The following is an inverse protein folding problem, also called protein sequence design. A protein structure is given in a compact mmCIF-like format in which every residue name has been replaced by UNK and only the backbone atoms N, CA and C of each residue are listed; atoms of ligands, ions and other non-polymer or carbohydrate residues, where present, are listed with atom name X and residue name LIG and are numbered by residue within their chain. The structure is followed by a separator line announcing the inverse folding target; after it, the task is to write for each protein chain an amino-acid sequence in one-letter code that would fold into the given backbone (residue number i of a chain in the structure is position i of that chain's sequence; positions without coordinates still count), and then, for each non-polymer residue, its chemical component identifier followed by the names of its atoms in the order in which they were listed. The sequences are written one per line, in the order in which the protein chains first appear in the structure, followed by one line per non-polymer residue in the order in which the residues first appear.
data_IF_538956474986
#
_entry.id   IF_538956474986
#
_cell.length_a   1.000
_cell.length_b   1.000
_cell.length_c   1.000
_cell.angle_alpha   90.00
_cell.angle_beta   90.00
_cell.angle_gamma   90.00
#
_symmetry.space_group_name_H-M   'P 1'
#
loop_
_entity.id
_entity.type
_entity.pdbx_description
1 polymer ?
#
# COMPACT_ATOMS: atom_id res chain seq x y z
N UNK A 1 26.67 -14.82 -18.40
CA UNK A 1 26.96 -14.39 -17.11
C UNK A 1 27.31 -16.00 -16.19
N UNK A 2 27.87 -16.23 -15.48
CA UNK A 2 28.07 -16.93 -14.70
C UNK A 2 26.87 -16.92 -13.26
N UNK A 3 26.03 -18.31 -13.32
CA UNK A 3 25.03 -18.32 -12.52
C UNK A 3 25.82 -18.11 -10.76
N UNK A 4 26.86 -18.33 -10.61
CA UNK A 4 27.36 -17.89 -9.58
C UNK A 4 27.19 -16.37 -9.22
N UNK A 5 27.87 -15.64 -10.43
CA UNK A 5 27.43 -13.94 -10.23
C UNK A 5 26.18 -13.80 -10.12
N UNK A 6 25.28 -14.22 -10.60
CA UNK A 6 23.94 -14.03 -10.23
C UNK A 6 23.15 -14.24 -8.74
N UNK A 7 24.00 -15.69 -8.02
CA UNK A 7 23.87 -15.78 -6.71
C UNK A 7 24.17 -15.11 -6.22
N UNK A 8 25.24 -14.70 -5.68
CA UNK A 8 26.33 -13.43 -5.39
C UNK A 8 25.43 -12.04 -5.44
N UNK A 9 25.14 -11.53 -6.54
CA UNK A 9 24.29 -10.15 -6.55
C UNK A 9 23.16 -10.70 -6.21
N UNK A 10 22.30 -11.48 -5.76
CA UNK A 10 21.03 -11.68 -5.11
C UNK A 10 21.38 -12.00 -3.72
N UNK A 11 22.64 -12.34 -3.17
CA UNK A 11 22.88 -12.09 -1.86
C UNK A 11 23.27 -10.84 -1.65
N UNK A 12 23.69 -10.12 -1.89
CA UNK A 12 24.14 -8.57 -1.96
C UNK A 12 22.11 -8.61 -2.12
N UNK A 13 21.60 -8.26 -2.68
CA UNK A 13 20.00 -7.79 -2.60
C UNK A 13 19.56 -8.14 -1.39
N UNK A 14 19.68 -9.21 -1.13
CA UNK A 14 19.17 -10.32 0.57
C UNK A 14 19.17 -9.64 1.33
N UNK A 15 20.80 -9.13 1.50
CA UNK A 15 22.11 -8.76 2.15
C UNK A 15 21.30 -7.27 2.40
N UNK A 16 21.35 -6.55 1.49
CA UNK A 16 20.77 -5.17 1.74
C UNK A 16 19.20 -5.14 2.36
N UNK A 17 18.65 -5.68 1.89
CA UNK A 17 16.92 -5.58 2.59
C UNK A 17 17.14 -6.29 3.75
N UNK A 18 17.95 -7.02 4.47
CA UNK A 18 17.85 -7.81 5.44
C UNK A 18 18.55 -6.77 6.36
N UNK A 19 19.63 -5.84 6.25
CA UNK A 19 20.27 -4.89 6.97
C UNK A 19 19.17 -3.36 6.73
N UNK A 20 18.60 -3.26 5.90
CA UNK A 20 17.47 -2.40 6.22
C UNK A 20 16.40 -2.35 6.72
N UNK A 21 15.82 -3.97 6.67
CA UNK A 21 15.02 -3.64 7.68
C UNK A 21 15.53 -4.01 9.33
N UNK A 22 16.45 -4.11 9.57
CA UNK A 22 16.85 -3.86 10.90
C UNK A 22 17.19 -2.75 11.46
N UNK A 23 18.03 -1.78 10.50
CA UNK A 23 17.91 -0.37 10.55
C UNK A 23 16.45 0.76 10.64
N UNK A 24 15.45 -0.49 10.11
CA UNK A 24 14.18 -0.12 10.00
C UNK A 24 13.71 1.40 9.02
N UNK A 25 12.88 1.81 8.88
CA UNK A 25 12.58 3.27 8.38
C UNK A 25 13.51 3.89 7.35
N UNK A 26 14.13 5.18 7.72
CA UNK A 26 14.97 5.62 6.58
C UNK A 26 15.99 4.46 6.12
N UNK A 27 16.70 3.85 6.85
CA UNK A 27 17.70 3.17 6.85
C UNK A 27 17.61 1.79 6.22
N UNK A 28 16.06 1.53 5.51
CA UNK A 28 15.31 0.63 4.46
C UNK A 28 16.18 1.13 2.98
N UNK A 29 15.93 2.60 2.85
CA UNK A 29 16.35 3.02 1.75
C UNK A 29 17.91 2.98 1.59
N UNK A 30 18.88 3.62 2.79
CA UNK A 30 19.76 3.77 2.46
C UNK A 30 20.78 2.76 2.17
N UNK A 31 20.20 1.52 3.02
CA UNK A 31 20.67 -0.01 2.33
C UNK A 31 20.34 -0.34 1.26
N UNK A 32 19.37 0.09 0.78
CA UNK A 32 19.09 -0.15 -0.55
C UNK A 32 20.20 0.87 -1.48
N UNK A 33 20.43 1.73 -1.82
CA UNK A 33 21.86 2.66 -1.83
C UNK A 33 23.13 1.65 -2.26
N UNK A 34 23.60 1.37 -1.06
CA UNK A 34 24.74 0.34 -0.65
C UNK A 34 24.75 -0.61 -1.20
N UNK A 35 23.69 -1.24 -1.33
CA UNK A 35 23.08 -2.26 -2.17
C UNK A 35 23.27 -1.97 -4.16
N UNK A 36 23.26 -1.07 -4.36
CA UNK A 36 23.69 -0.46 -5.57
C UNK A 36 24.84 0.04 -5.74
N UNK A 37 25.54 0.59 -4.64
CA UNK A 37 27.32 0.73 -4.59
C UNK A 37 27.34 -0.64 -4.75
N UNK A 38 27.59 -1.55 -4.15
CA UNK A 38 27.95 -2.91 -4.30
C UNK A 38 27.92 -3.74 -5.89
N UNK A 39 26.83 -3.48 -6.10
CA UNK A 39 26.60 -4.12 -7.29
C UNK A 39 27.13 -3.37 -8.60
N UNK A 40 27.32 -1.67 -8.33
CA UNK A 40 28.08 -1.31 -9.63
C UNK A 40 29.50 -0.90 -9.53
N UNK A 41 30.15 -0.93 -7.66
CA UNK A 41 31.56 -0.73 -8.11
C UNK A 41 32.32 -2.04 -7.54
N UNK A 42 31.49 -3.07 -7.29
CA UNK A 42 31.92 -4.20 -6.75
C UNK A 42 31.99 -5.24 -8.16
N UNK A 43 30.54 -5.51 -8.24
CA UNK A 43 30.30 -6.47 -9.92
C UNK A 43 30.74 -5.57 -11.07
N UNK A 44 30.89 -4.38 -10.81
CA UNK A 44 30.92 -3.95 -12.13
C UNK A 44 29.45 -3.87 -12.94
N UNK A 45 28.39 -3.46 -12.90
CA UNK A 45 27.02 -3.94 -13.51
C UNK A 45 26.90 -2.37 -13.52
N UNK A 46 26.18 -2.03 -15.23
CA UNK A 46 25.80 -0.63 -15.27
C UNK A 46 23.94 -0.32 -14.03
N UNK A 47 24.16 0.42 -13.31
CA UNK A 47 22.89 0.81 -12.98
C UNK A 47 21.54 0.73 -13.45
N UNK A 48 20.75 0.13 -13.17
CA UNK A 48 19.23 0.27 -13.48
C UNK A 48 18.74 2.21 -13.38
N UNK A 49 17.57 1.68 -14.17
CA UNK A 49 17.29 2.83 -13.84
C UNK A 49 16.41 3.46 -12.30
N UNK A 50 16.83 4.96 -11.66
CA UNK A 50 15.90 5.33 -10.22
C UNK A 50 14.43 5.45 -11.05
N UNK A 51 13.63 5.14 -9.36
CA UNK A 51 12.60 5.46 -9.68
C UNK A 51 12.16 6.49 -9.31
N UNK A 52 12.62 8.01 -10.17
CA UNK A 52 12.62 9.16 -9.72
C UNK A 52 11.31 9.63 -9.68
N UNK A 53 10.43 9.17 -10.83
CA UNK A 53 8.90 9.57 -10.93
C UNK A 53 7.97 9.59 -9.88
N UNK A 54 8.41 8.20 -9.44
CA UNK A 54 7.75 7.39 -8.32
C UNK A 54 7.67 8.29 -7.35
N UNK A 55 9.18 8.94 -6.69
CA UNK A 55 9.65 9.46 -5.75
C UNK A 55 9.11 10.59 -5.58
N UNK A 56 8.76 11.68 -6.79
CA UNK A 56 8.62 12.74 -7.20
C UNK A 56 6.56 12.75 -7.01
N UNK A 57 6.08 12.07 -7.34
CA UNK A 57 4.98 11.36 -6.72
C UNK A 57 4.67 11.54 -4.93
N UNK A 58 5.45 10.34 -4.64
CA UNK A 58 5.42 10.51 -2.99
C UNK A 58 5.74 11.74 -2.45
N UNK A 59 6.91 12.31 -2.49
CA UNK A 59 6.73 13.61 -2.04
C UNK A 59 5.82 14.68 -2.07
N UNK A 60 5.22 14.86 -3.07
CA UNK A 60 3.92 15.68 -3.54
C UNK A 60 2.82 15.39 -3.15
N UNK A 61 2.39 14.22 -3.30
CA UNK A 61 1.24 13.81 -1.86
C UNK A 61 1.34 14.09 -0.66
N UNK A 62 2.46 13.50 -0.40
CA UNK A 62 2.50 13.47 1.34
C UNK A 62 2.91 14.81 1.44
N UNK A 63 3.11 15.57 0.70
CA UNK A 63 2.94 17.41 1.16
C UNK A 63 1.81 18.04 1.33
N UNK A 64 0.96 17.24 0.13
CA UNK A 64 -0.43 18.17 -0.12
C UNK A 64 -0.90 17.07 1.51
N UNK A 65 -1.01 15.99 1.99
CA UNK A 65 -1.52 15.69 2.78
C UNK A 65 -1.74 15.99 3.72
N UNK A 66 0.21 16.72 3.76
CA UNK A 66 0.30 16.92 5.36
C UNK A 66 0.12 18.62 5.78
N UNK A 67 -0.28 19.18 4.66
CA UNK A 67 -0.55 20.56 4.41
C UNK A 67 -2.46 20.35 4.80
N UNK A 68 -3.14 19.26 4.57
CA UNK A 68 -4.35 19.11 4.78
C UNK A 68 -4.69 18.34 6.06
N UNK A 69 -3.47 17.72 7.11
CA UNK A 69 -2.89 17.33 8.35
C UNK A 69 -3.16 18.42 8.89
N UNK A 70 -2.08 19.88 8.90
CA UNK A 70 -1.94 20.65 9.22
C UNK A 70 -2.66 21.65 9.76
N UNK A 71 -3.74 21.43 8.62
CA UNK A 71 -5.41 21.92 8.75
C UNK A 71 -6.18 21.28 9.25
N UNK A 72 -6.35 20.17 10.37
CA UNK A 72 -7.34 19.44 10.85
C UNK A 72 -8.03 18.26 10.15
N UNK A 73 -7.92 17.92 8.72
CA UNK A 73 -8.26 17.41 7.66
C UNK A 73 -8.49 16.39 8.16
N UNK A 74 -7.19 15.52 8.29
CA UNK A 74 -7.40 14.04 9.09
C UNK A 74 -8.44 13.53 9.86
N UNK A 75 -8.65 14.80 11.33
CA UNK A 75 -8.86 14.66 11.89
C UNK A 75 -10.47 14.57 11.37
N UNK A 76 -11.04 15.39 10.98
CA UNK A 76 -12.23 15.99 10.32
C UNK A 76 -12.37 14.48 9.51
N UNK A 77 -12.10 13.72 9.10
CA UNK A 77 -11.70 12.60 8.54
C UNK A 77 -12.00 11.32 9.20
N UNK A 78 -11.29 11.28 10.00
CA UNK A 78 -11.97 10.38 11.39
C UNK A 78 -12.99 10.49 11.90
N UNK A 79 -13.46 11.78 12.14
CA UNK A 79 -14.62 12.40 12.76
C UNK A 79 -16.06 11.60 12.36
N UNK A 80 -15.52 11.61 10.71
CA UNK A 80 -16.79 10.91 9.87
C UNK A 80 -16.60 9.67 9.70
N UNK A 81 -15.56 8.88 9.64
CA UNK A 81 -15.06 7.52 9.95
C UNK A 81 -16.30 6.86 11.61
N UNK A 82 -15.47 7.35 12.53
CA UNK A 82 -16.21 7.32 13.78
C UNK A 82 -17.59 7.46 13.98
N UNK A 83 -18.40 8.89 13.21
CA UNK A 83 -19.77 8.30 13.11
C UNK A 83 -20.24 7.24 11.93
N UNK A 84 -19.61 6.97 11.01
CA UNK A 84 -19.92 5.95 10.32
C UNK A 84 -19.88 4.46 10.57
N UNK A 85 -18.76 4.35 11.34
CA UNK A 85 -18.89 2.72 12.03
C UNK A 85 -20.14 3.21 13.79
N UNK A 86 -20.05 3.82 14.23
CA UNK A 86 -20.79 3.96 15.49
C UNK A 86 -22.51 3.78 15.05
N UNK A 87 -22.62 4.34 13.59
CA UNK A 87 -24.20 4.13 13.50
C UNK A 87 -24.64 2.82 13.09
N UNK A 88 -23.72 1.60 12.91
CA UNK A 88 -24.56 0.14 13.36
C UNK A 88 -23.09 -1.13 13.35
N UNK A 89 -22.79 -0.84 14.92
CA UNK A 89 -21.59 -1.05 15.99
C UNK A 89 -21.81 -2.69 15.99
N UNK A 90 -22.59 -3.08 15.76
CA UNK A 90 -22.71 -4.98 16.14
C UNK A 90 -22.05 -4.92 14.14
N UNK A 91 -21.81 -4.30 13.41
CA UNK A 91 -21.08 -4.52 12.02
C UNK A 91 -20.08 -4.03 12.04
N UNK A 92 -19.13 -3.51 12.81
CA UNK A 92 -17.64 -2.99 13.04
C UNK A 92 -16.59 -4.04 12.35
N UNK A 93 -16.91 -4.72 12.39
CA UNK A 93 -16.09 -6.02 11.43
C UNK A 93 -16.11 -6.08 9.82
N UNK A 94 -16.99 -5.57 9.65
CA UNK A 94 -16.98 -4.84 8.03
C UNK A 94 -16.90 -2.95 8.07
N UNK A 95 -17.33 -2.01 8.66
CA UNK A 95 -17.65 -0.86 8.54
C UNK A 95 -16.14 -0.69 8.76
N UNK A 96 -15.37 -0.90 10.07
CA UNK A 96 -13.90 -0.80 9.99
C UNK A 96 -12.86 -0.81 9.03
N UNK A 97 -12.67 -2.20 8.33
CA UNK A 97 -11.81 -2.32 7.31
C UNK A 97 -12.33 -1.21 6.15
N UNK A 98 -13.66 -1.05 5.61
CA UNK A 98 -14.25 -0.30 4.63
C UNK A 98 -13.86 1.14 4.67
N UNK A 99 -13.61 1.36 5.58
CA UNK A 99 -13.72 3.04 6.21
C UNK A 99 -11.81 3.35 5.82
N UNK A 100 -11.15 2.25 7.08
CA UNK A 100 -9.88 2.44 5.93
C UNK A 100 -9.36 1.59 5.06
N UNK A 101 -9.91 1.02 4.19
CA UNK A 101 -9.54 0.92 2.78
C UNK A 101 -9.75 2.34 2.40
N UNK A 102 -11.17 3.21 1.96
CA UNK A 102 -11.66 4.20 1.99
C UNK A 102 -10.70 5.42 2.29
N UNK A 103 -10.17 5.18 2.98
CA UNK A 103 -9.61 6.78 3.74
C UNK A 103 -7.84 6.45 3.08
N UNK A 104 -7.50 5.25 3.16
CA UNK A 104 -6.22 4.91 2.12
C UNK A 104 -6.24 5.24 0.13
N UNK A 105 -7.15 5.04 0.29
CA UNK A 105 -7.19 5.43 -1.30
C UNK A 105 -7.46 6.62 -1.53
N UNK A 106 -7.83 7.37 -0.72
CA UNK A 106 -7.68 9.28 -0.56
C UNK A 106 -6.83 9.43 -0.39
N UNK A 107 -5.83 8.85 0.82
CA UNK A 107 -4.75 9.59 1.12
C UNK A 107 -3.23 9.14 0.38
N UNK A 108 -3.78 7.74 -0.24
CA UNK A 108 -2.73 7.14 -1.33
C UNK A 108 -1.45 6.37 -0.24
N UNK A 109 -1.85 6.29 0.98
CA UNK A 109 -1.01 5.95 1.89
C UNK A 109 -1.54 5.27 3.23
N UNK A 110 -1.25 3.93 3.95
CA UNK A 110 -1.62 3.02 5.04
C UNK A 110 -1.55 3.81 5.94
N UNK A 111 -0.86 4.82 6.53
CA UNK A 111 -0.88 5.23 7.67
C UNK A 111 -1.87 6.21 8.27
N UNK A 112 -3.06 6.82 7.53
CA UNK A 112 -3.92 7.41 7.66
C UNK A 112 -4.91 6.58 8.23
N UNK A 113 -4.96 5.30 8.54
CA UNK A 113 -5.78 4.40 9.41
C UNK A 113 -5.56 4.54 10.70
N UNK A 114 -4.27 5.04 11.24
CA UNK A 114 -4.02 5.23 12.70
C UNK A 114 -4.95 5.75 13.66
N UNK A 115 -5.42 7.26 13.19
CA UNK A 115 -6.36 7.69 13.82
C UNK A 115 -7.62 6.94 13.97
N UNK A 116 -7.85 6.09 13.33
CA UNK A 116 -9.45 5.26 13.40
C UNK A 116 -8.97 3.99 14.42
N UNK A 117 -7.66 3.42 14.87
CA UNK A 117 -7.71 2.79 15.75
C UNK A 117 -8.21 2.61 17.03
N UNK A 118 -8.25 3.74 17.78
CA UNK A 118 -9.01 3.99 19.14
C UNK A 118 -10.03 3.42 18.87
N UNK A 119 -11.05 4.68 17.65
CA UNK A 119 -12.50 4.34 17.33
C UNK A 119 -12.99 2.81 17.02
N UNK A 120 -12.21 1.80 16.44
CA UNK A 120 -12.52 0.62 16.30
C UNK A 120 -11.95 0.33 17.40
N UNK A 121 -11.07 0.12 17.79
CA UNK A 121 -10.97 -0.88 19.50
C UNK A 121 -12.53 -0.47 20.06
N UNK A 122 -12.68 0.90 20.53
CA UNK A 122 -13.65 0.98 21.34
C UNK A 122 -14.95 1.18 20.87
N UNK A 123 -15.57 1.20 19.39
CA UNK A 123 -16.76 0.57 19.22
C UNK A 123 -16.95 -1.23 19.38
N UNK A 124 -15.93 -1.99 19.08
CA UNK A 124 -15.55 -2.90 18.87
C UNK A 124 -15.72 -3.89 20.78
N UNK A 125 -14.74 -2.49 21.59
CA UNK A 125 -15.25 -3.48 22.90
C UNK A 125 -16.54 -3.13 23.62
N UNK A 126 -17.27 -2.12 23.29
CA UNK A 126 -18.74 -1.37 23.50
C UNK A 126 -19.33 -2.75 23.06
N UNK A 127 -19.14 -3.38 22.17
CA UNK A 127 -19.84 -4.18 21.46
C UNK A 127 -20.27 -5.44 22.09
N UNK A 128 -18.89 -5.51 22.99
CA UNK A 128 -18.30 -7.04 22.97
C UNK A 128 -17.41 -8.14 21.96
N UNK A 129 -17.17 -7.54 21.03
CA UNK A 129 -16.81 -7.90 19.75
C UNK A 129 -15.23 -7.56 20.02
N UNK A 130 -14.78 -9.13 19.96
CA UNK A 130 -13.01 -9.38 19.94
C UNK A 130 -12.70 -8.46 19.05
N UNK A 131 -11.49 -7.34 19.77
CA UNK A 131 -11.22 -6.41 18.28
C UNK A 131 -10.29 -6.77 17.86
N UNK A 132 -9.38 -7.82 17.55
CA UNK A 132 -8.67 -8.37 17.09
C UNK A 132 -9.82 -9.00 15.22
N UNK A 133 -10.76 -9.09 15.87
CA UNK A 133 -11.62 -9.06 14.00
C UNK A 133 -12.02 -7.93 13.08
N UNK A 134 -11.93 -6.98 14.26
CA UNK A 134 -11.97 -5.81 13.13
C UNK A 134 -10.93 -4.78 12.82
N UNK A 135 -10.17 -5.11 14.02
CA UNK A 135 -8.51 -3.91 13.53
C UNK A 135 -7.44 -4.82 13.24
N UNK A 136 -7.42 -5.87 13.14
CA UNK A 136 -6.65 -6.77 11.91
C UNK A 136 -7.27 -7.08 10.37
N UNK A 137 -8.41 -7.17 9.79
CA UNK A 137 -9.05 -6.77 8.75
C UNK A 137 -8.73 -5.26 8.49
N UNK A 138 -8.93 -4.70 9.36
CA UNK A 138 -8.93 -2.76 9.10
C UNK A 138 -7.25 -2.24 8.69
N UNK A 139 -6.15 -3.01 9.60
CA UNK A 139 -4.93 -3.07 8.88
C UNK A 139 -4.48 -3.70 7.33
N UNK A 140 -4.87 -4.85 7.43
CA UNK A 140 -4.79 -5.49 6.08
C UNK A 140 -5.31 -4.42 5.13
N UNK A 141 -6.97 -3.92 5.23
CA UNK A 141 -7.77 -2.98 4.41
C UNK A 141 -6.87 -1.43 4.04
N UNK A 142 -6.22 -0.82 5.21
CA UNK A 142 -5.97 0.24 4.99
C UNK A 142 -4.44 0.02 3.67
N UNK A 143 -3.46 -1.36 3.90
CA UNK A 143 -2.77 -1.44 2.98
C UNK A 143 -3.35 -1.81 1.83
N UNK A 144 -4.56 -2.58 1.87
CA UNK A 144 -5.49 -2.84 0.20
C UNK A 144 -5.27 -1.88 -0.43
N UNK A 145 -5.74 -0.42 0.83
CA UNK A 145 -6.48 0.22 -0.32
C UNK A 145 -4.98 1.22 -0.82
N UNK A 146 -3.42 1.16 -0.55
CA UNK A 146 -2.57 1.56 -1.64
C UNK A 146 -2.97 1.32 -3.28
N UNK A 147 -3.27 -0.35 -3.54
CA UNK A 147 -3.49 -1.02 -4.57
C UNK A 147 -4.69 -0.25 -5.58
N UNK A 148 -5.57 0.41 -4.54
CA UNK A 148 -6.67 0.97 -5.31
C UNK A 148 -6.64 2.27 -5.35
N UNK A 149 -5.59 2.80 -4.84
CA UNK A 149 -5.74 4.31 -5.09
C UNK A 149 -4.93 4.82 -6.12
N UNK A 150 -4.95 5.86 -6.51
CA UNK A 150 -4.73 6.61 -8.35
C UNK A 150 -3.47 6.55 -7.72
N UNK A 151 -3.20 7.41 -6.36
CA UNK A 151 -2.31 8.32 -5.49
C UNK A 151 -0.86 7.55 -5.11
N UNK A 152 -1.33 6.40 -5.10
CA UNK A 152 -0.13 5.93 -4.28
C UNK A 152 1.18 5.43 -5.29
N UNK A 153 2.33 5.58 -4.64
CA UNK A 153 3.55 5.05 -5.09
C UNK A 153 3.28 3.60 -6.05
N UNK A 154 2.65 2.58 -5.34
CA UNK A 154 2.38 1.11 -5.74
C UNK A 154 1.63 0.99 -6.75
N UNK A 155 0.72 1.75 -7.47
CA UNK A 155 -0.18 2.10 -8.74
C UNK A 155 0.61 2.89 -9.27
N UNK A 156 1.17 4.06 -9.01
CA UNK A 156 2.19 4.72 -10.02
C UNK A 156 3.23 4.07 -11.02
N UNK A 157 3.83 3.12 -9.95
CA UNK A 157 4.89 2.03 -10.19
C UNK A 157 3.97 1.17 -11.24
N UNK A 158 2.91 0.57 -10.93
CA UNK A 158 2.64 -0.06 -11.62
C UNK A 158 2.08 0.23 -13.32
N UNK A 159 1.21 1.32 -13.30
CA UNK A 159 1.37 2.08 -14.35
C UNK A 159 2.08 2.43 -15.22
N UNK A 160 3.43 3.18 -14.47
CA UNK A 160 4.81 3.12 -15.20
C UNK A 160 5.04 1.62 -16.22
N UNK A 161 4.76 0.51 -15.66
CA UNK A 161 5.20 -0.85 -16.33
C UNK A 161 4.95 -1.32 -17.06
N UNK A 162 3.15 -1.48 -16.92
CA UNK A 162 2.29 -1.74 -17.59
C UNK A 162 1.68 -1.08 -18.66
N UNK A 163 1.71 0.29 -18.49
CA UNK A 163 1.02 1.58 -19.27
C UNK A 163 1.53 1.36 -21.12
N UNK A 164 3.14 1.17 -21.45
CA UNK A 164 3.29 0.76 -21.91
C UNK A 164 3.16 -0.29 -22.88
N UNK A 165 1.78 -1.16 -22.33
CA UNK A 165 1.64 -2.78 -22.88
C UNK A 165 0.13 -2.38 -22.74
N UNK A 166 -0.72 -1.55 -22.88
CA UNK A 166 -1.53 -1.16 -23.45
C UNK A 166 -2.76 -1.13 -22.05
N UNK A 167 -2.26 -1.50 -20.91
CA UNK A 167 -3.12 -1.60 -19.59
C UNK A 167 -3.54 0.24 -18.90
N UNK A 168 -4.19 1.17 -18.98
CA UNK A 168 -4.26 2.45 -18.35
C UNK A 168 -4.86 2.05 -17.26
N UNK A 169 -4.62 3.37 -16.16
CA UNK A 169 -4.77 3.57 -14.74
C UNK A 169 -6.44 3.17 -14.59
N UNK A 170 -7.36 3.13 -15.42
CA UNK A 170 -8.57 3.06 -15.58
C UNK A 170 -8.98 1.70 -15.52
N UNK A 171 -8.65 0.70 -16.24
CA UNK A 171 -8.38 -0.57 -16.51
C UNK A 171 -7.46 -0.89 -15.32
N UNK A 172 -6.91 -0.77 -14.80
CA UNK A 172 -5.95 -1.20 -13.34
C UNK A 172 -6.96 -1.29 -12.26
N UNK A 173 -7.77 -0.04 -12.14
CA UNK A 173 -8.76 0.36 -10.94
C UNK A 173 -10.04 -0.51 -11.33
N UNK A 174 -10.33 -1.18 -12.59
CA UNK A 174 -11.94 -1.33 -12.70
C UNK A 174 -11.19 -2.99 -12.53
N UNK A 175 -10.25 -3.15 -12.21
CA UNK A 175 -9.71 -4.76 -11.68
C UNK A 175 -9.17 -4.81 -10.25
N UNK A 176 -9.09 -4.00 -9.72
CA UNK A 176 -8.16 -3.60 -8.38
C UNK A 176 -9.42 -3.44 -7.49
N UNK A 177 -10.56 -2.54 -8.00
CA UNK A 177 -11.70 -2.03 -6.83
C UNK A 177 -12.51 -3.65 -6.64
N UNK A 178 -12.75 -4.00 -7.51
CA UNK A 178 -13.88 -5.11 -7.02
C UNK A 178 -13.05 -6.25 -6.62
N UNK A 179 -12.08 -6.48 -7.06
CA UNK A 179 -11.31 -7.29 -6.45
C UNK A 179 -10.81 -6.97 -5.07
N UNK A 180 -10.47 -6.04 -4.73
CA UNK A 180 -10.49 -5.62 -3.30
C UNK A 180 -11.52 -5.52 -2.60
N UNK A 181 -12.54 -5.36 -3.17
CA UNK A 181 -13.93 -5.06 -2.02
C UNK A 181 -14.27 -6.61 -1.74
N UNK A 182 -14.33 -7.35 -2.94
CA UNK A 182 -14.49 -8.65 -2.64
C UNK A 182 -13.43 -9.66 -1.40
N UNK A 183 -12.41 -9.39 -1.73
CA UNK A 183 -11.23 -9.70 -0.41
C UNK A 183 -11.48 -9.67 0.64
N UNK A 184 -11.55 -8.48 0.97
CA UNK A 184 -12.06 -7.62 2.11
C UNK A 184 -13.00 -8.10 2.53
N UNK A 185 -14.23 -8.04 2.26
CA UNK A 185 -15.49 -8.71 2.30
C UNK A 185 -15.67 -10.19 2.96
N UNK A 186 -14.49 -11.17 2.22
CA UNK A 186 -14.35 -12.40 2.79
C UNK A 186 -13.41 -12.58 3.89
N UNK A 187 -12.29 -11.89 3.64
CA UNK A 187 -11.48 -11.33 5.24
C UNK A 187 -12.29 -11.15 6.06
N UNK A 188 -13.42 -10.26 6.10
CA UNK A 188 -14.69 -9.91 6.97
C UNK A 188 -15.07 -11.05 7.44
N UNK A 189 -15.98 -11.51 6.43
CA UNK A 189 -16.26 -12.99 7.30
C UNK A 189 -15.94 -14.41 7.86
N UNK A 190 -14.84 -14.34 7.15
CA UNK A 190 -14.06 -15.24 7.91
C UNK A 190 -13.36 -14.53 9.33
N UNK A 191 -13.13 -13.85 9.57
CA UNK A 191 -12.87 -12.96 10.85
C UNK A 191 -14.36 -12.36 11.55
N UNK A 192 -15.53 -12.79 11.52
CA UNK A 192 -16.29 -13.02 12.05
C UNK A 192 -16.42 -13.29 13.04
N UNK A 193 -16.03 -14.71 13.55
CA UNK A 193 -16.18 -15.64 14.22
C UNK A 193 -14.78 -16.29 14.44
N UNK A 194 -13.81 -15.59 14.14
CA UNK A 194 -12.37 -16.31 14.40
C UNK A 194 -12.11 -15.83 15.72
N UNK A 195 -11.43 -16.66 16.76
CA UNK A 195 -10.76 -16.68 17.55
C UNK A 195 -12.35 -16.90 18.89
N UNK A 196 -11.82 -16.71 20.17
CA UNK A 196 -13.01 -16.82 21.28
C UNK A 196 -13.86 -15.54 21.79
N UNK A 197 -14.93 -15.71 21.77
CA UNK A 197 -15.68 -14.46 22.05
C UNK A 197 -15.02 -13.49 23.18
N UNK A 198 -15.38 -12.45 23.60
CA UNK A 198 -14.04 -11.53 23.89
C UNK A 198 -14.05 -11.55 25.73
N UNK A 199 -15.47 -12.25 25.85
CA UNK A 199 -16.35 -11.89 27.12
C UNK A 199 -15.30 -13.76 27.73
N UNK A 200 -15.10 -14.43 26.81
CA UNK A 200 -14.77 -15.81 27.15
C UNK A 200 -13.02 -15.62 26.91
N UNK A 201 -12.17 -15.19 26.59
CA UNK A 201 -10.39 -14.58 25.83
C UNK A 201 -10.20 -15.02 27.53
N UNK A 202 -8.91 -15.85 27.93
CA UNK A 202 -8.38 -15.82 29.68
C UNK A 202 -7.77 -14.51 29.36
N UNK A 203 -6.68 -14.34 28.60
CA UNK A 203 -5.74 -12.95 28.39
C UNK A 203 -6.32 -11.67 28.62
N UNK A 204 -8.13 -11.79 27.81
CA UNK A 204 -8.73 -10.69 28.48
C UNK A 204 -9.38 -10.42 30.04
N UNK A 205 -9.92 -11.23 30.05
CA UNK A 205 -10.05 -11.67 31.61
C UNK A 205 -9.15 -11.72 32.77
N UNK A 206 -8.12 -11.54 32.16
CA UNK A 206 -6.72 -11.90 33.28
C UNK A 206 -6.33 -10.17 33.38
N UNK A 207 -6.20 -9.62 31.91
CA UNK A 207 -6.17 -8.02 31.79
C UNK A 207 -6.99 -6.98 32.43
N UNK A 208 -8.63 -7.59 32.45
CA UNK A 208 -9.57 -6.90 33.22
C UNK A 208 -9.40 -7.09 34.60
N UNK A 209 -8.84 -8.63 35.16
CA UNK A 209 -8.56 -8.65 36.85
C UNK A 209 -7.30 -7.53 36.86
N UNK A 210 -6.04 -7.56 36.11
CA UNK A 210 -5.25 -6.73 36.91
C UNK A 210 -5.60 -5.12 36.81
N UNK A 211 -6.41 -4.67 36.07
CA UNK A 211 -6.94 -3.30 35.70
C UNK A 211 -6.27 -2.86 34.45
N UNK A 212 -5.67 -3.76 33.72
CA UNK A 212 -4.88 -2.97 32.85
C UNK A 212 -5.72 -2.96 31.66
N UNK A 213 -7.11 -3.16 31.48
CA UNK A 213 -7.96 -2.37 30.08
C UNK A 213 -8.92 -1.79 30.83
N UNK A 214 -8.70 -0.61 30.34
CA UNK A 214 -9.29 1.03 30.45
C UNK A 214 -11.47 0.40 29.84
N UNK A 215 -12.01 0.97 30.86
CA UNK A 215 -13.80 0.54 30.05
C UNK A 215 -13.74 1.60 29.04
N UNK A 216 -14.71 1.06 28.13
CA UNK A 216 -14.58 1.97 26.81
C UNK A 216 -15.36 3.39 27.21
N UNK A 217 -14.71 4.55 26.68
CA UNK A 217 -14.66 5.79 26.99
C UNK A 217 -15.97 6.20 25.74
N UNK A 218 -16.70 6.95 25.72
CA UNK A 218 -17.87 7.12 24.53
C UNK A 218 -17.05 8.12 23.98
N UNK A 219 -16.75 6.99 22.68
CA UNK A 219 -15.91 7.95 21.91
C UNK A 219 -15.58 9.22 21.56
N UNK A 220 -14.67 9.45 22.01
CA UNK A 220 -14.93 11.33 22.20
C UNK A 220 -14.99 11.96 20.52
N UNK A 221 -15.83 12.40 20.71
CA UNK A 221 -16.71 12.95 19.61
C UNK A 221 -16.90 14.67 19.88
N UNK A 222 -16.25 15.19 20.48
CA UNK A 222 -16.61 16.07 20.98
C UNK A 222 -14.95 17.10 21.59
N UNK A 223 -13.97 16.68 20.78
CA UNK A 223 -13.23 17.85 20.43
C UNK A 223 -13.47 18.40 18.59
N UNK A 224 -13.88 19.73 19.37
CA UNK A 224 -14.32 21.28 18.38
C UNK A 224 -13.38 20.98 17.23
N UNK A 225 -13.14 20.55 16.19
CA UNK A 225 -12.18 20.58 15.13
C UNK A 225 -12.29 22.23 14.44
N UNK A 226 -11.33 22.55 14.03
CA UNK A 226 -11.16 23.94 13.83
C UNK A 226 -12.09 23.84 11.82
N UNK A 227 -12.73 25.07 12.06
CA UNK A 227 -13.66 25.26 10.81
C UNK A 227 -12.62 24.79 9.10
N UNK A 228 -11.80 25.08 9.11
CA UNK A 228 -10.18 24.43 8.02
C UNK A 228 -10.52 23.20 7.83
N UNK A 229 -10.91 22.02 8.86
CA UNK A 229 -10.73 20.77 8.77
C UNK A 229 -11.76 19.91 7.61
N UNK A 230 -12.37 20.47 7.77
CA UNK A 230 -13.76 20.15 6.83
C UNK A 230 -13.13 21.01 5.13
N UNK A 231 -13.00 21.79 5.41
CA UNK A 231 -12.64 22.73 4.28
C UNK A 231 -11.03 22.35 3.59
N UNK A 232 -10.33 22.11 4.21
CA UNK A 232 -8.84 21.08 3.55
C UNK A 232 -9.47 19.77 3.32
N UNK A 233 -9.88 18.99 4.13
CA UNK A 233 -10.56 17.55 3.54
C UNK A 233 -10.95 17.84 2.23
N UNK A 234 -11.78 18.63 2.04
CA UNK A 234 -13.22 18.28 1.16
C UNK A 234 -12.29 18.92 -0.29
N UNK A 235 -11.00 19.83 0.03
CA UNK A 235 -10.14 20.29 -1.52
C UNK A 235 -9.51 19.33 -1.86
N UNK A 236 -8.70 18.37 -0.78
CA UNK A 236 -7.93 17.48 -1.11
C UNK A 236 -8.77 15.95 -1.91
N UNK A 237 -9.41 15.95 -1.32
CA UNK A 237 -10.65 14.74 -2.14
C UNK A 237 -11.03 15.32 -3.49
N UNK A 238 -11.28 16.22 -3.23
CA UNK A 238 -11.36 16.99 -4.80
C UNK A 238 -10.51 16.83 -6.01
N UNK A 239 -9.03 17.18 -5.46
CA UNK A 239 -7.76 16.85 -5.84
C UNK A 239 -7.86 15.39 -6.79
N UNK A 240 -8.25 14.71 -5.53
CA UNK A 240 -8.26 12.90 -5.46
C UNK A 240 -9.05 12.71 -6.64
N UNK A 241 -10.17 13.29 -6.94
CA UNK A 241 -11.37 13.40 -7.69
C UNK A 241 -10.69 13.50 -9.23
N UNK A 242 -10.36 14.66 -9.06
CA UNK A 242 -9.90 15.36 -10.40
C UNK A 242 -8.69 14.55 -11.61
N UNK A 243 -7.70 13.99 -10.52
CA UNK A 243 -6.73 13.12 -10.89
C UNK A 243 -7.24 11.61 -11.32
N UNK A 244 -8.18 11.16 -11.04
CA UNK A 244 -9.42 10.08 -11.09
C UNK A 244 -9.51 10.29 -12.49
N UNK A 245 -10.26 11.51 -12.50
CA UNK A 245 -10.88 11.75 -13.98
C UNK A 245 -9.41 11.83 -15.03
N UNK A 246 -8.46 12.50 -15.06
CA UNK A 246 -7.61 12.73 -15.82
C UNK A 246 -7.00 11.20 -16.23
N UNK A 247 -6.69 10.35 -15.06
CA UNK A 247 -6.42 8.85 -14.98
C UNK A 247 -7.42 8.18 -16.04
N UNK A 248 -9.04 8.24 -15.76
CA UNK A 248 -9.54 7.16 -16.20
C UNK A 248 -10.11 8.30 -18.03
N UNK A 249 -10.19 9.02 -18.16
CA UNK A 249 -10.08 9.83 -20.17
C UNK A 249 -9.10 10.33 -20.05
N UNK A 250 -8.24 9.80 -21.08
CA UNK A 250 -6.94 10.26 -21.60
C UNK A 250 -7.45 11.49 -22.46
N UNK A 251 -8.53 11.80 -23.37
CA UNK A 251 -8.72 12.59 -23.88
C UNK A 251 -8.83 13.99 -22.99
N UNK A 252 -8.98 14.28 -21.55
CA UNK A 252 -9.02 15.31 -20.70
C UNK A 252 -7.64 15.93 -20.41
N UNK A 253 -6.70 14.65 -20.66
CA UNK A 253 -5.13 15.23 -20.62
C UNK A 253 -4.79 16.20 -21.40
N UNK A 254 -3.99 17.03 -21.48
CA UNK A 254 -3.49 18.43 -21.82
C UNK A 254 -2.53 17.50 -23.41
N UNK A 255 -2.67 17.67 -24.02
CA UNK A 255 -1.88 18.19 -25.36
C UNK A 255 -0.53 18.68 -25.20
N UNK A 256 0.52 18.04 -25.50
CA UNK A 256 1.83 19.05 -25.39
C UNK A 256 2.55 18.73 -26.30
N UNK A 257 2.44 17.76 -27.58
CA UNK A 257 3.30 18.34 -28.52
C UNK A 257 2.01 16.61 -29.59
N UNK A 258 3.08 16.82 -31.13
CA UNK A 258 2.78 15.53 -31.47
C UNK A 258 3.67 14.32 -31.85
N UNK A 259 3.52 13.20 -31.79
CA UNK A 259 4.76 12.16 -31.92
C UNK A 259 4.90 12.31 -33.36
N UNK A 260 6.26 11.72 -34.06
CA UNK A 260 6.43 11.45 -35.57
C UNK A 260 5.75 10.86 -36.11
N UNK A 261 4.55 9.86 -35.83
CA UNK A 261 3.25 9.48 -36.53
C UNK A 261 2.41 10.58 -36.43
N UNK A 262 2.37 11.57 -35.98
CA UNK A 262 0.94 12.61 -36.28
C UNK A 262 0.17 12.61 -34.59
N UNK A 263 0.57 11.61 -34.06
CA UNK A 263 -0.23 11.35 -32.66
C UNK A 263 -0.08 12.04 -31.65
N UNK A 264 -1.34 12.70 -30.83
CA UNK A 264 -1.41 13.74 -29.93
C UNK A 264 0.01 12.93 -28.71
N UNK A 265 0.81 13.94 -27.91
CA UNK A 265 1.47 13.58 -27.36
C UNK A 265 0.77 14.28 -26.14
N UNK A 266 0.03 13.01 -25.01
CA UNK A 266 -0.34 13.64 -24.24
C UNK A 266 0.57 13.71 -22.71
N UNK A 267 0.24 14.51 -21.58
CA UNK A 267 1.10 14.52 -20.10
C UNK A 267 0.72 13.51 -19.90
N UNK A 268 1.95 12.93 -19.23
CA UNK A 268 1.43 11.56 -18.47
C UNK A 268 0.83 11.80 -17.13
N UNK A 269 -0.08 10.81 -17.07
CA UNK A 269 -0.76 10.55 -15.52
C UNK A 269 0.27 10.71 -14.11
N UNK A 270 1.66 10.30 -14.03
CA UNK A 270 3.02 11.01 -13.18
C UNK A 270 2.98 12.29 -12.96
N UNK A 271 2.96 13.44 -14.25
CA UNK A 271 2.86 14.44 -14.25
C UNK A 271 1.70 15.04 -13.33
N UNK A 272 0.81 14.87 -13.62
CA UNK A 272 -0.57 15.20 -13.54
C UNK A 272 -0.88 14.91 -11.71
N UNK A 273 -0.66 14.16 -11.55
CA UNK A 273 -0.81 13.73 -10.02
C UNK A 273 0.44 14.61 -9.19
N UNK A 274 1.40 15.15 -9.88
CA UNK A 274 2.36 16.09 -9.47
C UNK A 274 2.01 17.50 -9.42
N UNK A 275 1.60 18.32 -10.30
CA UNK A 275 0.95 19.46 -10.54
C UNK A 275 -0.26 19.45 -9.86
N UNK A 276 -1.26 18.46 -9.68
CA UNK A 276 -2.46 18.28 -8.88
C UNK A 276 -2.25 18.74 -7.68
N UNK A 277 -1.90 17.92 -7.24
CA UNK A 277 -1.57 17.86 -5.64
C UNK A 277 -0.47 19.03 -5.44
N UNK A 278 0.53 19.30 -6.10
CA UNK A 278 1.56 20.77 -5.72
C UNK A 278 -0.20 21.59 -5.37
N UNK A 279 -0.76 22.07 -6.20
CA UNK A 279 -1.73 22.81 -6.62
C UNK A 279 -2.65 23.07 -5.21
N UNK A 280 -3.46 21.79 -5.43
CA UNK A 280 -4.30 21.33 -3.97
C UNK A 280 -3.16 21.74 -2.66
N UNK A 281 -2.17 21.49 -2.53
CA UNK A 281 -1.40 22.26 -1.36
C UNK A 281 -1.52 23.49 -1.39
N UNK A 282 -0.90 24.33 -2.54
CA UNK A 282 -0.99 25.87 -2.29
C UNK A 282 -2.77 26.23 -1.57
N UNK A 283 -3.89 25.36 -2.85
CA UNK A 283 -5.18 26.12 -2.16
C UNK A 283 -5.21 25.87 -0.78
N UNK A 284 -4.81 24.59 -0.23
CA UNK A 284 -5.19 24.79 1.16
C UNK A 284 -4.23 25.80 2.04
N UNK A 285 -3.57 25.74 1.81
CA UNK A 285 -1.91 26.68 2.52
C UNK A 285 -3.58 28.09 2.73
N UNK A 286 -3.73 28.41 1.44
CA UNK A 286 -4.24 29.67 1.16
C UNK A 286 -5.46 29.90 1.60
N UNK A 287 -6.30 28.74 1.50
CA UNK A 287 -7.89 28.45 2.64
C UNK A 287 -7.74 28.47 3.51
N UNK A 288 -6.98 27.93 4.10
CA UNK A 288 -6.51 27.30 5.13
C UNK A 288 -5.83 28.19 6.64
N UNK A 289 -5.29 28.76 5.53
CA UNK A 289 -3.89 30.05 6.45
C UNK A 289 -3.25 29.06 7.37
N UNK A 290 -2.85 27.42 6.51
CA UNK A 290 -1.49 26.55 7.18
C UNK A 290 -0.17 27.46 7.28
N UNK A 291 0.25 27.49 8.27
CA UNK A 291 1.91 27.39 8.64
C UNK A 291 2.83 26.59 8.33
N UNK A 292 3.23 27.14 7.37
CA UNK A 292 4.34 26.05 6.24
C UNK A 292 5.27 25.37 7.41
N UNK A 293 5.83 25.81 8.56
CA UNK A 293 6.61 25.45 9.45
C UNK A 293 6.11 24.12 10.08
N UNK A 294 4.55 23.89 10.08
CA UNK A 294 4.15 23.33 10.88
C UNK A 294 3.76 22.18 10.13
N UNK A 295 3.74 22.18 8.55
CA UNK A 295 3.14 20.52 7.71
C UNK A 295 4.63 19.73 8.30
N UNK A 296 6.03 20.20 8.03
CA UNK A 296 7.13 18.89 7.85
C UNK A 296 6.98 17.96 10.08
N UNK A 297 6.27 18.90 9.99
CA UNK A 297 5.81 18.41 12.29
C UNK A 297 4.94 17.32 12.11
N UNK A 298 3.61 17.36 10.93
CA UNK A 298 2.40 16.65 10.99
C UNK A 298 3.43 14.91 10.86
N UNK A 299 2.87 13.96 11.37
CA UNK A 299 2.90 12.70 11.47
C UNK A 299 3.28 12.38 9.77
N UNK A 300 2.26 12.42 8.63
CA UNK A 300 2.48 11.69 7.88
C UNK A 300 3.24 12.18 6.80
N UNK A 301 3.93 13.41 7.09
CA UNK A 301 5.28 14.20 6.59
C UNK A 301 6.20 13.20 6.41
N UNK A 302 6.88 12.90 7.75
CA UNK A 302 8.24 12.36 8.36
C UNK A 302 7.81 10.66 7.62
N UNK A 303 6.61 10.25 7.80
CA UNK A 303 6.28 8.46 7.33
C UNK A 303 6.28 8.28 6.06
N UNK A 304 5.95 9.51 5.26
CA UNK A 304 5.93 9.66 4.06
C UNK A 304 7.66 9.90 3.34
N UNK A 305 7.83 10.73 3.80
CA UNK A 305 9.71 10.95 3.43
C UNK A 305 10.84 9.87 3.79
N UNK A 306 10.50 8.80 4.86
CA UNK A 306 10.97 7.31 5.09
C UNK A 306 10.53 6.65 3.67
N UNK A 307 9.01 6.42 3.63
CA UNK A 307 8.68 5.82 2.20
C UNK A 307 9.19 6.03 1.12
N UNK A 308 9.38 7.16 0.63
CA UNK A 308 10.19 8.07 -0.52
C UNK A 308 11.68 7.24 -0.73
N UNK A 309 12.69 7.75 0.71
CA UNK A 309 13.82 7.22 0.40
C UNK A 309 13.91 5.78 0.47
N UNK A 310 12.88 5.17 0.99
CA UNK A 310 12.53 3.49 0.88
C UNK A 310 12.77 3.27 -0.79
N UNK A 311 11.56 3.75 -1.46
CA UNK A 311 11.53 3.67 -2.92
C UNK A 311 12.88 3.66 -3.47
N UNK A 312 13.42 4.88 -3.36
CA UNK A 312 14.59 5.52 -4.31
C UNK A 312 15.50 4.21 -3.85
N UNK A 313 15.88 3.67 -2.90
CA UNK A 313 16.95 2.72 -2.80
C UNK A 313 16.49 1.61 -2.64
N UNK A 314 15.39 0.99 -2.63
CA UNK A 314 15.46 -0.39 -2.27
C UNK A 314 14.78 -1.00 -3.92
N UNK A 315 13.95 -0.03 -4.70
CA UNK A 315 13.76 -0.39 -6.13
C UNK A 315 14.49 -0.13 -6.92
N UNK A 316 15.74 0.99 -6.84
CA UNK A 316 16.80 0.95 -7.49
C UNK A 316 17.47 0.09 -7.24
N UNK A 317 18.03 -0.47 -6.09
CA UNK A 317 19.10 -1.59 -6.00
C UNK A 317 17.84 -3.17 -7.03
N UNK A 318 16.85 -3.16 -6.81
CA UNK A 318 15.78 -4.61 -7.50
C UNK A 318 15.77 -4.04 -8.77
N UNK A 319 16.11 -2.87 -9.89
CA UNK A 319 15.91 -2.34 -11.01
C UNK A 319 17.72 -2.35 -11.40
N UNK A 320 18.51 -2.66 -10.73
CA UNK A 320 20.15 -2.92 -11.24
C UNK A 320 20.41 -3.98 -10.94
N UNK A 321 19.85 -4.91 -10.21
CA UNK A 321 20.19 -6.69 -10.09
C UNK A 321 19.15 -6.96 -11.64
N UNK A 322 18.10 -6.80 -11.97
CA UNK A 322 17.25 -7.16 -12.38
C UNK A 322 18.03 -6.75 -14.16
N UNK A 323 17.85 -5.35 -14.14
CA UNK A 323 18.68 -4.92 -15.19
C UNK A 323 20.22 -5.88 -16.04
N UNK A 324 20.97 -6.37 -14.88
CA UNK A 324 22.37 -6.87 -14.97
C UNK A 324 21.90 -8.29 -14.95
N UNK A 325 21.07 -8.82 -15.09
CA UNK A 325 20.64 -10.15 -15.14
C UNK A 325 19.54 -10.79 -15.51
N UNK A 326 18.52 -9.63 -16.28
CA UNK A 326 17.75 -9.58 -17.27
C UNK A 326 17.55 -11.25 -18.52
N UNK A 327 18.98 -11.16 -18.92
CA UNK A 327 18.83 -12.59 -19.97
C UNK A 327 18.59 -14.00 -19.09
N UNK A 328 19.46 -13.79 -17.95
CA UNK A 328 19.32 -15.44 -17.16
C UNK A 328 18.19 -15.54 -16.06
N UNK A 329 17.61 -14.37 -16.01
CA UNK A 329 16.17 -14.41 -15.13
C UNK A 329 15.41 -14.75 -16.49
N UNK A 330 15.41 -13.76 -17.49
CA UNK A 330 13.72 -14.85 -18.30
C UNK A 330 14.89 -15.87 -19.04
N UNK A 331 15.27 -16.47 -19.31
CA UNK A 331 15.74 -17.38 -19.12
C UNK A 331 15.81 -19.28 -18.60
N UNK A 332 15.62 -18.64 -17.00
CA UNK A 332 15.46 -19.54 -16.23
C UNK A 332 14.05 -19.76 -15.86
N UNK A 333 13.34 -18.56 -15.90
CA UNK A 333 11.94 -18.33 -15.50
C UNK A 333 11.67 -18.95 -17.19
N UNK A 334 11.73 -18.76 -18.49
CA UNK A 334 11.42 -18.94 -19.42
C UNK A 334 11.65 -20.57 -19.69
N UNK A 335 12.41 -21.05 -19.00
CA UNK A 335 12.51 -22.61 -19.04
C UNK A 335 11.44 -23.24 -18.28
N UNK A 336 11.23 -22.22 -16.99
CA UNK A 336 10.20 -23.27 -15.65
C UNK A 336 9.10 -23.14 -16.72
N UNK A 337 9.00 -22.25 -17.36
CA UNK A 337 7.20 -21.82 -18.28
C UNK A 337 7.13 -22.35 -19.07
N UNK A 338 8.21 -22.78 -20.02
CA UNK A 338 8.35 -23.46 -21.30
C UNK A 338 7.90 -25.03 -20.73
N UNK A 339 6.88 -25.13 -21.63
CA UNK A 339 5.89 -26.71 -21.54
C UNK A 339 5.49 -26.66 -20.28
N UNK A 340 5.26 -25.15 -19.53
CA UNK A 340 4.37 -25.43 -18.25
C UNK A 340 3.10 -24.78 -18.95
N UNK A 341 1.69 -24.96 -18.50
CA UNK A 341 0.73 -24.41 -18.72
C UNK A 341 0.33 -22.78 -18.14
N UNK A 342 -0.35 -21.77 -19.00
CA UNK A 342 -0.11 -20.75 -18.42
C UNK A 342 -0.65 -20.48 -17.34
N UNK A 343 -1.14 -21.31 -16.39
CA UNK A 343 -1.74 -21.24 -14.89
C UNK A 343 -0.40 -21.10 -14.02
N UNK A 344 0.50 -22.12 -14.29
CA UNK A 344 1.75 -21.94 -13.67
C UNK A 344 2.94 -21.02 -13.87
N UNK A 345 3.04 -20.59 -14.82
CA UNK A 345 3.54 -19.30 -14.74
C UNK A 345 3.19 -18.00 -14.18
N UNK A 346 1.49 -17.89 -14.18
CA UNK A 346 0.71 -16.89 -13.12
C UNK A 346 1.16 -17.55 -11.82
N UNK A 347 0.84 -18.54 -11.45
CA UNK A 347 1.14 -19.14 -10.01
C UNK A 347 3.03 -18.86 -9.37
N UNK A 348 3.71 -19.07 -10.21
CA UNK A 348 5.09 -18.46 -10.26
C UNK A 348 5.40 -17.23 -9.80
N UNK A 349 5.02 -16.05 -10.94
CA UNK A 349 4.75 -15.00 -10.75
C UNK A 349 4.27 -14.44 -9.53
N UNK A 350 3.05 -14.78 -8.93
CA UNK A 350 2.16 -14.53 -8.07
C UNK A 350 3.39 -14.68 -6.91
N UNK A 351 3.74 -16.05 -6.70
CA UNK A 351 4.60 -16.46 -5.39
C UNK A 351 5.83 -15.73 -5.58
N UNK A 352 6.15 -15.37 -6.51
CA UNK A 352 7.63 -14.45 -6.81
C UNK A 352 7.15 -13.22 -6.14
N UNK A 353 6.33 -12.49 -6.59
CA UNK A 353 5.41 -11.16 -6.10
C UNK A 353 5.38 -10.96 -5.13
N UNK A 354 4.40 -12.14 -4.66
CA UNK A 354 4.62 -12.18 -3.19
C UNK A 354 5.65 -12.08 -1.79
N UNK A 355 7.03 -12.97 -2.12
CA UNK A 355 8.08 -13.50 -1.80
C UNK A 355 8.80 -11.77 -1.94
N UNK A 356 8.89 -11.55 -3.03
CA UNK A 356 10.13 -10.17 -2.75
C UNK A 356 8.78 -9.23 -2.14
N UNK A 357 7.51 -8.96 -1.86
CA UNK A 357 7.01 -8.24 -1.49
C UNK A 357 6.95 -8.44 0.09
N UNK A 358 7.36 -9.60 0.77
CA UNK A 358 7.47 -9.58 1.88
C UNK A 358 8.56 -9.78 2.23
N UNK A 359 9.65 -9.75 1.91
CA UNK A 359 11.11 -9.46 2.07
C UNK A 359 11.41 -8.00 1.58
N UNK A 360 10.64 -7.17 0.87
CA UNK A 360 11.24 -5.72 0.94
C UNK A 360 10.38 -5.10 1.63
N UNK A 361 9.10 -6.06 2.06
CA UNK A 361 8.07 -5.16 2.90
C UNK A 361 7.51 -3.49 2.26
N UNK A 362 7.43 -3.97 0.74
CA UNK A 362 6.80 -2.77 0.20
C UNK A 362 6.17 -3.33 -1.19
N UNK A 363 4.91 -2.82 -1.34
CA UNK A 363 4.38 -3.18 -2.85
C UNK A 363 4.81 -2.85 -3.47
N UNK A 364 5.12 -1.36 -4.03
CA UNK A 364 5.75 -0.59 -5.09
C UNK A 364 7.30 -1.16 -5.43
N UNK A 365 8.30 -1.71 -4.39
CA UNK A 365 9.16 -1.85 -4.61
C UNK A 365 9.31 -3.19 -5.78
N UNK A 366 8.59 -3.94 -4.69
CA UNK A 366 8.51 -5.69 -5.41
C UNK A 366 7.60 -5.31 -6.62
N UNK A 367 6.62 -4.35 -7.19
CA UNK A 367 5.90 -4.44 -8.13
C UNK A 367 6.97 -3.54 -9.45
N UNK A 368 8.13 -3.19 -8.74
CA UNK A 368 9.12 -2.52 -9.95
C UNK A 368 9.99 -3.94 -10.16
N UNK A 369 10.22 -4.86 -9.00
CA UNK A 369 11.02 -5.38 -9.09
C UNK A 369 10.30 -6.60 -9.95
N UNK A 370 9.31 -7.00 -9.73
CA UNK A 370 8.71 -8.20 -10.21
C UNK A 370 8.18 -8.21 -12.09
N UNK A 371 7.35 -7.37 -11.67
CA UNK A 371 6.18 -7.07 -12.99
C UNK A 371 7.09 -6.81 -14.21
N UNK A 372 8.72 -6.59 -14.22
CA UNK A 372 9.23 -6.27 -15.64
C UNK A 372 9.54 -7.56 -16.53
N UNK A 373 9.59 -8.99 -15.34
CA UNK A 373 10.16 -9.83 -14.93
C UNK A 373 9.01 -10.39 -15.72
N UNK A 374 7.83 -10.83 -15.16
CA UNK A 374 6.57 -11.29 -15.49
C UNK A 374 6.53 -10.79 -17.24
N UNK A 375 6.60 -9.56 -17.59
CA UNK A 375 6.50 -9.08 -19.48
C UNK A 375 7.43 -9.62 -19.85
N UNK A 376 8.84 -9.78 -19.41
CA UNK A 376 9.56 -10.06 -20.22
C UNK A 376 9.80 -11.63 -20.86
N UNK A 377 8.87 -12.62 -19.81
CA UNK A 377 8.85 -14.23 -19.84
C UNK A 377 7.54 -13.73 -20.55
N UNK A 378 6.46 -12.96 -21.28
CA UNK A 378 5.65 -12.80 -21.94
C UNK A 378 4.39 -13.14 -21.24
N UNK A 379 4.48 -12.59 -19.83
CA UNK A 379 2.79 -12.51 -19.30
C UNK A 379 2.25 -11.75 -19.44
N UNK A 380 0.95 -11.43 -19.82
CA UNK A 380 0.31 -10.25 -20.33
C UNK A 380 -0.17 -9.51 -19.50
N UNK A 381 0.25 -8.01 -19.82
CA UNK A 381 -0.16 -7.21 -19.05
C UNK A 381 -1.51 -7.62 -18.24
N UNK A 382 -2.62 -7.51 -18.83
CA UNK A 382 -3.81 -7.95 -17.80
C UNK A 382 -4.33 -9.09 -16.92
N UNK A 383 -2.79 -9.49 -17.13
CA UNK A 383 -3.06 -11.00 -16.13
C UNK A 383 -2.04 -10.95 -15.19
N UNK A 384 -0.44 -9.71 -15.51
CA UNK A 384 -0.24 -9.54 -14.29
C UNK A 384 -0.86 -8.11 -13.74
N UNK A 385 -1.75 -7.60 -13.67
CA UNK A 385 -2.81 -6.85 -13.52
C UNK A 385 -3.53 -7.51 -12.22
N UNK A 386 -4.43 -8.81 -12.56
CA UNK A 386 -5.42 -9.27 -12.10
C UNK A 386 -4.56 -9.83 -10.94
N UNK A 387 -2.45 -10.61 -11.03
CA UNK A 387 -2.36 -10.92 -9.92
C UNK A 387 -1.29 -10.24 -9.27
N UNK A 388 -1.57 -9.13 -9.38
CA UNK A 388 -0.80 -8.03 -8.67
C UNK A 388 -1.37 -7.63 -6.92
N UNK A 389 -3.01 -7.97 -6.95
CA UNK A 389 -2.96 -8.42 -5.38
C UNK A 389 -1.96 -8.95 -4.51
N UNK A 390 -1.04 -9.95 -5.27
CA UNK A 390 0.05 -10.12 -4.85
C UNK A 390 0.91 -9.98 -4.09
N UNK A 391 1.23 -8.55 -4.47
CA UNK A 391 1.84 -7.57 -3.87
C UNK A 391 1.74 -7.29 -2.34
N UNK A 392 0.25 -7.80 -1.76
CA UNK A 392 -0.27 -7.53 0.04
C UNK A 392 0.98 -8.80 0.42
N UNK A 393 1.90 -9.61 -0.08
CA UNK A 393 2.74 -10.43 0.31
C UNK A 393 3.77 -9.43 1.46
N UNK A 394 3.68 -8.65 1.08
CA UNK A 394 4.35 -7.82 2.21
C UNK A 394 3.84 -7.57 3.67
N UNK A 395 2.82 -8.16 4.04
CA UNK A 395 1.81 -8.34 5.14
C UNK A 395 2.38 -9.57 5.50
N UNK A 396 2.51 -10.63 5.23
CA UNK A 396 3.14 -11.74 5.38
C UNK A 396 4.05 -11.73 6.85
N UNK A 397 5.46 -11.13 6.56
CA UNK A 397 5.87 -10.96 8.00
C UNK A 397 5.20 -9.56 8.79
N UNK A 398 5.49 -10.07 10.42
CA UNK A 398 5.25 -9.07 11.42
C UNK A 398 6.19 -7.77 11.52
N UNK A 399 6.23 -7.27 10.66
CA UNK A 399 7.28 -6.24 9.94
C UNK A 399 6.74 -4.94 9.66
N UNK A 400 5.28 -4.58 9.32
CA UNK A 400 5.00 -3.41 9.07
C UNK A 400 4.65 -2.78 10.14
N UNK A 401 4.68 -1.38 9.99
CA UNK A 401 4.62 -0.77 11.19
C UNK A 401 3.15 -0.29 11.40
N UNK A 402 2.35 -0.76 10.59
CA UNK A 402 0.74 -0.88 10.95
C UNK A 402 0.62 -1.84 11.45
N UNK A 403 0.66 -3.01 11.35
CA UNK A 403 0.54 -4.18 12.23
C UNK A 403 0.94 -3.85 13.70
N UNK A 404 2.11 -3.79 14.41
CA UNK A 404 3.34 -3.34 15.23
C UNK A 404 1.94 -2.36 16.37
N UNK A 405 1.40 -1.19 15.20
CA UNK A 405 0.79 -0.12 15.93
C UNK A 405 -0.17 -0.05 16.55
N UNK A 406 -1.64 -1.05 15.33
CA UNK A 406 -2.75 -1.92 15.77
C UNK A 406 -2.40 -2.80 16.92
N UNK A 407 -1.54 -4.09 17.00
CA UNK A 407 -1.43 -4.72 18.07
C UNK A 407 -0.94 -3.66 19.48
N UNK A 408 -0.16 -2.55 19.42
CA UNK A 408 -0.06 -1.86 20.86
C UNK A 408 -1.18 -0.90 20.66
N UNK A 409 -2.19 -0.99 19.68
CA UNK A 409 -3.53 -0.10 20.49
C UNK A 409 -4.32 -0.93 21.21
N UNK A 410 -4.17 -2.25 20.77
CA UNK A 410 -5.39 -3.71 21.55
C UNK A 410 -5.14 -3.47 22.73
N UNK A 411 -5.79 -2.83 23.84
CA UNK A 411 -5.39 -2.86 25.52
C UNK A 411 -6.28 -4.57 25.93
N UNK A 412 -6.91 -5.10 24.78
CA UNK A 412 -7.68 -6.29 25.70
C UNK A 412 -6.47 -7.34 25.04
N UNK A 413 -5.68 -7.24 24.38
CA UNK A 413 -4.26 -8.16 24.16
C UNK A 413 -4.96 -9.34 22.77
N UNK A 414 -6.19 -9.19 22.69
CA UNK A 414 -6.50 -10.24 21.62
C UNK A 414 -5.84 -10.22 20.25
N UNK A 415 -5.48 -8.95 19.55
CA UNK A 415 -4.61 -8.57 18.80
C UNK A 415 -3.26 -8.96 18.98
N UNK A 416 -2.44 -9.87 18.26
CA UNK A 416 -0.99 -10.02 18.80
C UNK A 416 -0.19 -10.58 17.36
N UNK A 417 1.24 -9.82 17.67
CA UNK A 417 2.35 -10.19 16.73
C UNK A 417 2.55 -11.72 16.23
N UNK A 418 1.91 -12.53 17.29
CA UNK A 418 2.68 -14.16 17.48
C UNK A 418 3.76 -14.40 18.22
N UNK A 419 3.46 -15.42 18.38
CA UNK A 419 5.61 -15.82 18.88
C UNK A 419 6.13 -16.66 18.01
N UNK A 420 6.10 -16.87 16.86
CA UNK A 420 6.63 -17.20 15.55
C UNK A 420 6.08 -16.11 14.35
N UNK A 421 7.14 -16.72 13.51
CA UNK A 421 6.83 -15.52 12.42
C UNK A 421 5.61 -15.19 11.93
N UNK A 422 4.64 -16.71 11.28
CA UNK A 422 3.56 -16.35 10.92
C UNK A 422 1.86 -16.47 11.48
N UNK A 423 2.53 -16.58 12.82
CA UNK A 423 1.14 -17.15 13.78
C UNK A 423 0.50 -15.52 14.63
N UNK A 424 0.61 -14.26 13.71
CA UNK A 424 -0.29 -12.60 13.97
C UNK A 424 -0.85 -12.94 13.53
N UNK A 425 -2.29 -12.06 13.95
CA UNK A 425 -3.56 -11.69 14.31
C UNK A 425 -3.57 -10.88 12.45
N UNK A 426 -3.01 -10.29 11.87
CA UNK A 426 -2.99 -10.16 10.03
C UNK A 426 -2.84 -11.43 9.30
N UNK A 427 -2.50 -12.51 9.49
CA UNK A 427 -1.75 -13.20 9.00
C UNK A 427 -3.28 -14.21 8.02
N UNK A 428 -4.41 -14.47 8.41
CA UNK A 428 -5.59 -15.08 8.29
C UNK A 428 -6.20 -14.49 7.22
N UNK A 429 -6.33 -12.95 7.80
CA UNK A 429 -7.34 -11.93 6.84
C UNK A 429 -6.39 -11.86 5.50
N UNK A 430 -5.09 -11.44 5.52
CA UNK A 430 -4.43 -10.81 4.95
C UNK A 430 -4.28 -12.17 3.20
N UNK A 431 -3.90 -13.48 3.91
CA UNK A 431 -4.38 -14.44 3.19
C UNK A 431 -5.54 -14.76 2.34
N UNK A 432 -6.58 -14.75 3.15
CA UNK A 432 -7.96 -14.60 2.31
C UNK A 432 -8.34 -13.44 1.85
N UNK A 433 -7.88 -12.82 1.81
CA UNK A 433 -7.58 -11.02 1.08
C UNK A 433 -7.00 -11.86 -0.26
N UNK A 434 -6.11 -12.09 -0.39
CA UNK A 434 -4.96 -12.54 -1.40
C UNK A 434 -5.51 -12.95 -2.41
N UNK A 435 -5.61 -14.47 -1.51
CA UNK A 435 -5.73 -15.35 -2.50
C UNK A 435 -7.55 -15.35 -3.26
N UNK A 436 -8.38 -14.43 -2.69
CA UNK A 436 -9.82 -14.21 -3.20
C UNK A 436 -9.26 -12.74 -4.25
N UNK A 437 -8.74 -12.18 -4.02
CA UNK A 437 -8.18 -10.43 -4.85
C UNK A 437 -7.83 -11.37 -6.02
N UNK A 438 -6.91 -12.20 -5.79
CA UNK A 438 -6.07 -12.71 -7.11
C UNK A 438 -7.47 -13.37 -7.97
N UNK A 439 -7.95 -14.14 -7.41
CA UNK A 439 -8.87 -14.73 -8.45
C UNK A 439 -10.21 -13.82 -8.88
N UNK A 440 -10.40 -13.20 -8.41
CA UNK A 440 -11.23 -11.83 -8.45
C UNK A 440 -10.96 -10.97 -9.85
N UNK A 441 -9.46 -10.57 -9.44
CA UNK A 441 -8.79 -9.75 -10.44
C UNK A 441 -8.12 -10.51 -11.75
N UNK A 442 -8.03 -11.78 -11.35
CA UNK A 442 -7.38 -12.86 -12.94
C UNK A 442 -8.98 -12.62 -13.50
N UNK A 443 -9.85 -12.96 -13.08
CA UNK A 443 -11.01 -13.16 -13.25
C UNK A 443 -11.51 -11.75 -14.31
N UNK A 444 -11.40 -10.70 -13.88
CA UNK A 444 -11.91 -9.12 -14.41
C UNK A 444 -11.17 -8.65 -15.23
N UNK A 445 -9.60 -9.48 -15.32
CA UNK A 445 -8.38 -9.19 -16.18
C UNK A 445 -8.44 -9.68 -17.54
N UNK A 446 -9.77 -10.54 -17.82
CA UNK A 446 -10.11 -11.51 -18.49
C UNK A 446 -11.41 -10.62 -19.79
N UNK A 447 -11.95 -9.86 -18.64
CA UNK A 447 -13.46 -9.50 -18.86
C UNK A 447 -13.39 -7.92 -19.67
N UNK A 448 -12.21 -7.01 -18.66
CA UNK A 448 -12.03 -5.56 -18.76
C UNK A 448 -11.27 -5.94 -19.94
N UNK A 449 -10.12 -6.14 -19.91
CA UNK A 449 -9.24 -6.44 -21.28
C UNK A 449 -9.41 -7.37 -21.80
#
# INVERSE_FOLDING_TARGET
MDVVALVAQLLVVIAAIFMGTRTSGIGLGVWGLVGVAVLVFGFRVAPGNAPVDAVFIVITVITAASVMQAAGGIDWMVSVAAKVITRRPKSVVFLAPAMSFLFTVGAGTGNIFYPLLPVIYDVSYQQRIRPERALSVSAVASQVGILCSPVSAATASMIVLIGPEGVDLGQLLLIMWPASIVGLGLAALVMLKHGKELDDDPEFQRRVAEHLVKPPVEVASTKELPKTAVRSASIFLIGVGVIVLFGLFEGLRPVVGTDDAGEPIRVSVTIIIEVIMGVIAALIFVTCKVKAPDVPKQSTFPAGIVGAIALFGIAWLANTFVAANQELIVSGLGALVSGSSAFWGALLFALALAAVAMLTTSQSSATNAIVPIGLAIGLPAPLIAGLWPSAMGMYILPANGSQVATVAFDQTGSTKMGRFVFDHSFQLPNLVYMGAAIIVGVLLSFVVL
#
